data_IF_101830116341
#
_entry.id   IF_101830116341
#
_cell.length_a   1.000
_cell.length_b   1.000
_cell.length_c   1.000
_cell.angle_alpha   90.00
_cell.angle_beta   90.00
_cell.angle_gamma   90.00
#
_symmetry.space_group_name_H-M   'P 1'
#
loop_
_entity.id
_entity.type
_entity.pdbx_description
1 polymer ?
#
# COMPACT_ATOMS: atom_id res chain seq x y z
N UNK A 1 11.85 -3.85 -7.43
CA UNK A 1 10.66 -4.15 -7.85
C UNK A 1 9.58 -2.55 -8.10
N UNK A 2 8.80 -3.07 -9.76
CA UNK A 2 8.05 -2.15 -10.19
C UNK A 2 6.42 -2.61 -10.06
N UNK A 3 5.56 -1.84 -9.89
CA UNK A 3 4.10 -1.56 -10.15
C UNK A 3 3.39 -0.27 -10.48
N UNK A 4 2.35 -0.36 -11.54
CA UNK A 4 2.13 0.73 -12.17
C UNK A 4 0.75 0.85 -11.54
N UNK A 5 0.71 2.13 -10.76
CA UNK A 5 0.01 2.11 -9.48
C UNK A 5 -1.72 2.84 -10.37
N UNK A 6 -1.57 2.98 -11.48
CA UNK A 6 -3.06 3.51 -12.28
C UNK A 6 -3.52 2.37 -12.70
N UNK A 7 -2.81 0.82 -12.74
CA UNK A 7 -2.93 -0.37 -13.37
C UNK A 7 -4.68 -0.81 -12.39
N UNK A 8 -4.76 -0.53 -11.16
CA UNK A 8 -5.41 -1.29 -10.71
C UNK A 8 -6.46 -0.57 -9.71
N UNK A 9 -7.55 -1.14 -9.10
CA UNK A 9 -8.84 -0.24 -8.37
C UNK A 9 -7.92 0.18 -6.71
N UNK A 10 -8.29 1.33 -6.68
CA UNK A 10 -7.74 2.38 -5.63
C UNK A 10 -7.97 0.84 -4.30
N UNK A 11 -8.84 0.36 -3.74
CA UNK A 11 -8.69 -0.52 -2.73
C UNK A 11 -7.74 -1.68 -2.62
N UNK A 12 -7.48 -2.17 -4.01
CA UNK A 12 -6.79 -3.34 -4.34
C UNK A 12 -5.46 -2.34 -3.90
N UNK A 13 -4.94 -1.96 -4.36
CA UNK A 13 -3.60 -0.79 -4.57
C UNK A 13 -3.42 -0.54 -3.23
N UNK A 14 -4.55 -0.30 -2.21
CA UNK A 14 -3.99 0.22 -1.06
C UNK A 14 -3.88 -1.10 -0.30
N UNK A 15 -4.11 -2.14 -0.08
CA UNK A 15 -3.73 -3.31 0.19
C UNK A 15 -2.28 -4.18 -0.05
N UNK A 16 -1.94 -3.82 -1.45
CA UNK A 16 -1.15 -4.34 -2.02
C UNK A 16 0.46 -3.25 -1.84
N UNK A 17 -0.44 -2.09 -1.44
CA UNK A 17 1.19 -1.52 -1.04
C UNK A 17 1.44 -1.38 0.30
N UNK A 18 0.62 -1.26 1.43
CA UNK A 18 0.42 -0.82 2.62
C UNK A 18 0.51 -2.44 3.17
N UNK A 19 -0.20 -3.23 3.02
CA UNK A 19 -0.75 -4.56 3.17
C UNK A 19 -2.08 -4.57 4.14
N UNK A 20 -2.62 -5.15 4.97
CA UNK A 20 -3.39 -5.53 5.65
C UNK A 20 -3.37 -6.70 6.79
N UNK A 21 -4.32 -6.48 7.78
CA UNK A 21 -4.38 -6.85 9.22
C UNK A 21 -5.44 -8.25 9.11
N UNK A 22 -4.89 -8.92 9.71
CA UNK A 22 -6.45 -10.02 10.10
C UNK A 22 -7.59 -9.51 9.83
N UNK A 23 -9.13 -9.69 9.50
CA UNK A 23 -10.43 -9.38 9.28
C UNK A 23 -9.88 -7.62 8.97
N UNK A 24 -9.12 -7.02 8.58
CA UNK A 24 -9.64 -5.89 7.76
C UNK A 24 -10.69 -5.74 6.50
N UNK A 25 -10.63 -7.08 5.89
CA UNK A 25 -12.17 -6.91 5.06
C UNK A 25 -12.60 -8.06 4.56
N UNK A 26 -13.37 -8.46 3.77
CA UNK A 26 -14.12 -9.76 3.69
C UNK A 26 -12.89 -10.76 2.60
N UNK A 27 -12.28 -11.50 2.90
CA UNK A 27 -11.54 -12.57 2.14
C UNK A 27 -10.26 -12.15 2.68
N UNK A 28 -10.22 -11.25 3.75
CA UNK A 28 -8.46 -11.08 3.79
C UNK A 28 -7.98 -12.35 4.22
N UNK A 29 -6.73 -12.49 4.26
CA UNK A 29 -6.18 -14.06 4.74
C UNK A 29 -5.80 -13.72 6.05
N UNK A 30 -5.82 -14.83 7.34
CA UNK A 30 -5.79 -15.23 8.42
C UNK A 30 -4.19 -15.05 8.87
N UNK A 31 -4.55 -13.87 9.50
CA UNK A 31 -2.98 -13.43 10.11
C UNK A 31 -2.55 -12.09 9.02
N UNK A 32 -3.26 -11.73 8.27
CA UNK A 32 -2.94 -10.67 7.45
C UNK A 32 -2.26 -10.99 6.62
N UNK A 33 -1.96 -9.43 5.95
CA UNK A 33 -0.43 -9.85 4.89
C UNK A 33 0.04 -8.81 4.58
N UNK A 34 1.64 -8.52 4.70
CA UNK A 34 2.61 -7.43 4.58
C UNK A 34 2.44 -6.72 3.12
N UNK A 35 2.74 -5.82 3.01
CA UNK A 35 2.52 -5.22 1.61
C UNK A 35 4.37 -4.64 1.04
N UNK A 36 3.55 -3.85 -0.33
CA UNK A 36 5.34 -4.00 -0.86
C UNK A 36 6.36 -2.94 -0.05
N UNK A 37 5.80 -1.98 0.53
CA UNK A 37 6.52 -1.23 1.05
C UNK A 37 7.30 -1.55 2.22
N UNK A 38 6.93 -3.29 2.85
CA UNK A 38 7.39 -4.26 3.87
C UNK A 38 8.43 -5.29 3.14
N UNK A 39 7.44 -5.33 2.10
CA UNK A 39 8.72 -6.50 1.43
C UNK A 39 10.00 -5.74 0.87
N UNK A 40 9.86 -4.52 0.15
CA UNK A 40 10.85 -3.62 -0.03
C UNK A 40 11.46 -3.03 0.64
N UNK A 41 11.88 -3.37 1.74
CA UNK A 41 12.90 -2.76 2.98
C UNK A 41 14.41 -3.19 2.71
N UNK A 42 14.68 -2.07 2.71
CA UNK A 42 15.95 -1.61 2.05
C UNK A 42 16.23 -1.90 0.87
N UNK A 43 14.97 -2.24 0.20
CA UNK A 43 15.40 -2.44 -1.26
C UNK A 43 14.93 -0.92 -2.15
N UNK A 44 14.34 -0.77 -3.03
CA UNK A 44 13.75 -0.17 -4.00
C UNK A 44 12.67 -0.38 -4.52
N UNK A 45 11.33 0.57 -4.15
CA UNK A 45 9.98 0.34 -4.89
C UNK A 45 10.01 1.45 -5.38
N UNK A 46 9.60 1.20 -6.98
CA UNK A 46 9.21 1.95 -8.18
C UNK A 46 7.59 1.87 -8.37
N UNK A 47 7.47 2.92 -8.02
CA UNK A 47 5.95 3.40 -8.59
C UNK A 47 5.53 4.30 -9.91
N UNK A 48 5.34 3.61 -10.58
CA UNK A 48 4.63 4.39 -12.18
C UNK A 48 3.42 4.53 -12.17
N UNK A 49 3.21 5.92 -13.19
CA UNK A 49 2.05 6.52 -13.22
C UNK A 49 1.48 6.84 -11.91
N UNK A 50 2.01 7.75 -11.61
CA UNK A 50 1.39 8.37 -9.91
C UNK A 50 0.29 8.85 -10.20
N UNK A 51 0.44 9.83 -11.22
CA UNK A 51 -0.36 10.61 -11.41
C UNK A 51 -2.21 10.41 -12.16
N UNK A 52 -1.94 8.94 -12.17
CA UNK A 52 -3.91 8.17 -11.84
C UNK A 52 -3.79 7.97 -11.25
N UNK A 53 -3.44 8.44 -9.20
CA UNK A 53 -3.88 8.11 -8.21
C UNK A 53 -4.65 8.74 -7.53
N UNK A 54 -5.37 8.36 -6.95
CA UNK A 54 -6.58 8.93 -6.04
C UNK A 54 -5.85 10.37 -5.19
N UNK A 55 -6.42 11.34 -5.15
CA UNK A 55 -5.91 12.41 -3.86
C UNK A 55 -5.71 11.38 -2.66
N UNK A 56 -6.59 10.84 -2.27
CA UNK A 56 -6.58 10.24 -1.15
C UNK A 56 -5.24 9.41 -1.04
N UNK A 57 -5.26 8.18 -2.09
CA UNK A 57 -4.35 7.51 -2.38
C UNK A 57 -2.69 8.01 -2.09
N UNK A 58 -2.94 9.79 -3.10
CA UNK A 58 -1.59 10.34 -2.86
C UNK A 58 -1.30 11.30 -1.42
N UNK A 59 -1.86 11.25 -0.28
CA UNK A 59 -1.92 11.90 0.65
C UNK A 59 -1.39 10.90 1.70
N UNK A 60 -1.61 9.17 1.78
CA UNK A 60 -1.28 8.33 2.25
C UNK A 60 0.55 7.60 1.95
N UNK A 61 0.44 8.37 0.30
CA UNK A 61 2.26 7.85 0.08
C UNK A 61 2.59 9.17 0.76
N UNK A 62 1.98 10.33 0.21
CA UNK A 62 3.32 10.99 1.11
C UNK A 62 3.16 11.20 2.70
N UNK A 63 2.46 10.28 3.75
CA UNK A 63 2.58 10.68 4.69
C UNK A 63 3.80 9.30 5.02
N UNK A 64 3.75 8.31 4.37
CA UNK A 64 4.93 7.28 4.31
C UNK A 64 6.27 8.11 3.67
N UNK A 65 6.12 8.45 3.03
CA UNK A 65 7.56 9.44 2.69
C UNK A 65 7.82 10.64 3.61
N UNK A 66 7.24 10.93 4.17
CA UNK A 66 7.48 12.25 5.63
C UNK A 66 7.79 11.60 6.33
N UNK A 67 6.92 10.63 7.38
CA UNK A 67 7.26 9.87 8.47
C UNK A 67 7.91 8.76 8.64
N UNK A 68 8.05 8.09 7.04
CA UNK A 68 8.78 6.99 7.31
C UNK A 68 8.13 5.59 7.96
N UNK A 69 7.10 5.53 8.23
CA UNK A 69 6.39 5.10 8.52
C UNK A 69 5.14 4.18 8.11
N UNK A 70 4.29 2.91 8.12
CA UNK A 70 3.46 2.26 7.64
C UNK A 70 2.02 1.92 7.99
N UNK A 71 1.00 2.26 7.65
CA UNK A 71 -0.42 1.50 8.58
C UNK A 71 -1.13 0.43 7.66
N UNK A 72 -1.18 -0.44 8.29
CA UNK A 72 -1.86 -1.77 7.22
C UNK A 72 -3.16 -1.31 7.17
N UNK A 73 -3.60 -1.82 6.28
CA UNK A 73 -5.17 -1.30 6.17
C UNK A 73 -6.13 -2.54 7.38
N UNK A 74 -7.01 -1.59 7.99
CA UNK A 74 -7.33 -2.61 9.24
C UNK A 74 -6.60 -2.14 10.22
N UNK A 75 -5.11 -1.61 10.53
CA UNK A 75 -4.61 -1.38 11.79
C UNK A 75 -4.42 -0.08 12.20
N UNK A 76 -3.89 -0.28 13.24
CA UNK A 76 -3.23 1.16 14.07
C UNK A 76 -2.26 2.05 13.82
#
# INVERSE_FOLDING_TARGET
MAINVAAMPENLLESELFGYEEGAFTGAKKGGRPGLFEFAHEGTLFLDEVEGMSMAMQVKLLRVLQEREIMRVGGN
#
